data_IF_752673497086
#
_entry.id   IF_752673497086
#
_cell.length_a   1.000
_cell.length_b   1.000
_cell.length_c   1.000
_cell.angle_alpha   90.00
_cell.angle_beta   90.00
_cell.angle_gamma   90.00
#
_symmetry.space_group_name_H-M   'P 1'
#
loop_
_entity.id
_entity.type
_entity.pdbx_description
1 polymer ?
#
# COMPACT_ATOMS: atom_id res chain seq x y z
N UNK A 1 3.93 -1.59 -2.12
CA UNK A 1 4.40 -3.01 -2.18
C UNK A 1 5.02 -3.56 -3.44
N UNK A 2 4.77 -3.14 -4.71
CA UNK A 2 5.23 -3.86 -6.05
C UNK A 2 6.71 -3.76 -5.76
N UNK A 3 7.50 -2.54 -5.30
CA UNK A 3 8.61 -2.19 -5.48
C UNK A 3 9.59 -3.44 -4.31
N UNK A 4 8.99 -4.16 -4.02
CA UNK A 4 9.44 -5.27 -2.87
C UNK A 4 9.08 -6.38 -3.52
N UNK A 5 8.03 -6.59 -4.42
CA UNK A 5 8.44 -8.17 -5.35
C UNK A 5 9.25 -7.68 -6.16
N UNK A 6 9.88 -6.42 -7.35
CA UNK A 6 10.36 -6.52 -7.83
C UNK A 6 11.83 -6.72 -7.60
N UNK A 7 11.87 -5.72 -6.50
CA UNK A 7 13.48 -6.41 -5.51
C UNK A 7 13.84 -7.69 -5.36
N UNK A 8 12.50 -8.39 -5.19
CA UNK A 8 12.64 -10.39 -4.82
C UNK A 8 12.53 -10.88 -5.87
N UNK A 9 12.56 -10.41 -6.96
CA UNK A 9 12.80 -10.69 -8.49
C UNK A 9 11.40 -11.40 -9.14
N UNK A 10 10.68 -10.62 -8.98
CA UNK A 10 9.13 -11.11 -9.51
C UNK A 10 9.34 -10.16 -10.57
N UNK A 11 8.50 -10.55 -11.17
CA UNK A 11 8.44 -9.72 -12.77
C UNK A 11 6.62 -9.34 -13.22
N UNK A 12 6.74 -8.44 -13.85
CA UNK A 12 4.81 -8.41 -14.33
C UNK A 12 4.84 -9.91 -14.71
N UNK A 13 3.33 -10.35 -14.83
CA UNK A 13 2.01 -11.54 -15.41
C UNK A 13 2.32 -11.38 -16.86
N UNK A 14 2.72 -10.48 -17.24
CA UNK A 14 2.41 -9.76 -19.00
C UNK A 14 3.92 -10.71 -19.66
N UNK A 15 4.60 -10.91 -18.71
CA UNK A 15 5.70 -11.47 -19.23
C UNK A 15 6.12 -13.13 -19.02
N UNK A 16 5.11 -12.91 -18.11
CA UNK A 16 4.84 -15.08 -17.85
C UNK A 16 4.23 -15.15 -19.25
N UNK A 17 3.21 -14.24 -19.79
CA UNK A 17 1.84 -14.42 -20.49
C UNK A 17 3.06 -14.47 -22.07
N UNK A 18 3.58 -13.94 -22.18
CA UNK A 18 5.08 -13.71 -23.10
C UNK A 18 5.48 -15.38 -23.47
N UNK A 19 6.28 -15.28 -22.65
CA UNK A 19 6.60 -16.97 -22.64
C UNK A 19 5.96 -17.98 -22.51
N UNK A 20 4.96 -18.23 -22.41
CA UNK A 20 3.84 -19.25 -22.96
C UNK A 20 3.74 -19.12 -24.24
N UNK A 21 3.57 -17.83 -24.39
CA UNK A 21 2.66 -17.42 -26.14
C UNK A 21 3.98 -17.86 -26.64
N UNK A 22 5.53 -18.10 -26.38
CA UNK A 22 6.24 -18.21 -27.05
C UNK A 22 6.71 -19.88 -26.70
N UNK A 23 5.53 -20.64 -26.28
CA UNK A 23 5.71 -22.60 -26.30
C UNK A 23 6.28 -22.81 -25.18
N UNK A 24 6.79 -22.47 -23.89
CA UNK A 24 7.68 -22.61 -22.73
C UNK A 24 7.32 -23.35 -22.32
N UNK A 25 7.65 -24.52 -21.90
CA UNK A 25 6.74 -25.53 -21.32
C UNK A 25 6.79 -25.35 -19.54
N UNK A 26 5.98 -26.28 -19.17
CA UNK A 26 5.92 -26.06 -17.47
C UNK A 26 7.14 -26.02 -16.60
N UNK A 27 7.70 -26.87 -17.44
CA UNK A 27 9.40 -26.87 -16.91
C UNK A 27 10.01 -26.29 -16.66
N UNK A 28 10.13 -25.31 -17.77
CA UNK A 28 11.01 -24.25 -17.96
C UNK A 28 10.22 -23.08 -16.86
N UNK A 29 8.83 -23.35 -17.12
CA UNK A 29 7.94 -21.78 -15.88
C UNK A 29 8.14 -22.33 -14.72
N UNK A 30 8.90 -23.13 -14.23
CA UNK A 30 8.70 -23.61 -12.37
C UNK A 30 9.61 -22.75 -12.13
N UNK A 31 9.40 -22.47 -10.99
CA UNK A 31 10.32 -21.36 -10.50
C UNK A 31 9.82 -20.28 -10.72
N UNK A 32 9.58 -19.65 -11.64
CA UNK A 32 9.14 -18.46 -12.07
C UNK A 32 7.90 -17.43 -11.15
N UNK A 33 8.52 -16.39 -10.79
CA UNK A 33 8.05 -15.65 -10.28
C UNK A 33 7.62 -14.52 -10.89
N UNK A 34 6.37 -13.92 -10.75
CA UNK A 34 5.41 -13.19 -11.33
C UNK A 34 4.10 -12.30 -10.27
N UNK A 35 3.98 -11.58 -10.79
CA UNK A 35 2.83 -10.62 -9.62
C UNK A 35 1.90 -10.21 -10.41
N UNK A 36 0.90 -9.81 -10.29
CA UNK A 36 -0.50 -9.01 -10.82
C UNK A 36 -0.73 -7.75 -9.80
N UNK A 37 -1.37 -6.48 -10.26
CA UNK A 37 -1.53 -5.69 -9.24
C UNK A 37 -2.68 -5.30 -10.09
N UNK A 38 -3.50 -4.54 -9.04
CA UNK A 38 -5.14 -3.72 -9.66
C UNK A 38 -4.07 -2.28 -10.26
N UNK A 39 -4.94 -1.56 -11.07
CA UNK A 39 -4.66 -0.52 -11.66
C UNK A 39 -4.30 0.40 -10.69
N UNK A 40 -5.41 0.65 -9.38
CA UNK A 40 -4.96 1.66 -8.27
C UNK A 40 -4.09 1.42 -7.21
N UNK A 41 -3.37 -0.29 -7.44
CA UNK A 41 -2.05 -0.44 -6.61
C UNK A 41 -3.04 -0.97 -4.98
N UNK A 42 -4.25 -1.39 -4.88
CA UNK A 42 -4.80 -1.63 -4.24
C UNK A 42 -4.98 -2.89 -3.29
N UNK A 43 -4.74 -4.03 -4.99
CA UNK A 43 -4.37 -5.39 -4.59
C UNK A 43 -3.40 -5.56 -5.35
N UNK A 44 -2.59 -6.71 -4.59
CA UNK A 44 -1.68 -7.14 -5.76
C UNK A 44 -1.53 -8.99 -5.21
N UNK A 45 -0.77 -9.68 -6.05
CA UNK A 45 -0.71 -10.83 -5.67
C UNK A 45 0.33 -11.24 -6.32
N UNK A 46 1.46 -11.54 -5.77
CA UNK A 46 2.90 -12.56 -5.62
C UNK A 46 2.33 -13.83 -6.13
N UNK A 47 2.72 -14.42 -7.81
CA UNK A 47 3.03 -15.90 -7.99
C UNK A 47 4.33 -16.60 -7.93
N UNK A 48 4.38 -17.67 -7.27
CA UNK A 48 5.67 -18.71 -7.73
C UNK A 48 5.14 -19.92 -8.41
N UNK A 49 5.61 -20.33 -9.41
CA UNK A 49 4.94 -21.13 -10.13
C UNK A 49 5.85 -22.29 -9.93
N UNK A 50 4.92 -23.15 -9.15
CA UNK A 50 5.20 -24.40 -8.81
C UNK A 50 5.61 -25.60 -9.98
N UNK A 51 6.37 -26.54 -9.35
CA UNK A 51 6.88 -27.73 -10.06
C UNK A 51 5.65 -28.69 -10.63
N UNK A 52 4.46 -28.62 -9.71
CA UNK A 52 3.59 -30.06 -9.39
C UNK A 52 2.28 -29.10 -10.60
N UNK A 53 1.47 -30.63 -10.79
CA UNK A 53 -0.12 -30.10 -11.47
C UNK A 53 -0.80 -29.02 -10.33
N UNK A 54 -0.97 -28.48 -10.90
CA UNK A 54 -2.17 -27.68 -9.93
C UNK A 54 -3.39 -28.40 -9.47
N UNK A 55 -3.77 -29.55 -10.33
CA UNK A 55 -4.41 -30.46 -9.25
C UNK A 55 -4.48 -31.14 -7.72
N UNK A 56 -2.89 -30.65 -7.80
CA UNK A 56 -2.38 -31.48 -6.34
C UNK A 56 -2.92 -29.83 -5.32
N UNK A 57 -3.19 -29.36 -5.64
CA UNK A 57 -3.35 -28.00 -4.97
C UNK A 57 -2.27 -26.98 -5.45
N UNK A 58 -2.85 -25.38 -4.33
CA UNK A 58 -1.98 -24.51 -4.24
C UNK A 58 -1.39 -24.12 -3.13
N UNK A 59 -0.36 -23.72 -2.62
CA UNK A 59 -0.58 -22.97 -1.34
C UNK A 59 -0.94 -21.38 -1.49
N UNK A 60 -1.58 -20.73 -0.42
CA UNK A 60 -2.08 -19.48 -0.28
C UNK A 60 -1.66 -18.95 0.35
N UNK A 61 -1.54 -17.85 0.64
CA UNK A 61 -1.33 -16.71 1.87
C UNK A 61 -1.66 -15.17 1.84
N UNK A 62 -2.62 -15.00 2.59
CA UNK A 62 -3.45 -13.31 2.47
C UNK A 62 -3.08 -13.07 3.50
N UNK A 63 -2.89 -11.09 3.29
CA UNK A 63 -2.32 -10.14 4.37
C UNK A 63 -3.08 -9.54 4.03
N UNK A 64 -3.71 -8.26 5.37
CA UNK A 64 -3.97 -7.11 4.55
C UNK A 64 -2.83 -6.37 4.17
N UNK A 65 -3.10 -5.87 3.15
CA UNK A 65 -2.33 -4.85 2.61
C UNK A 65 -2.51 -3.15 3.19
N UNK A 66 -3.58 -2.52 2.96
CA UNK A 66 -3.73 -1.34 3.74
C UNK A 66 -3.41 -1.33 5.11
N UNK A 67 -3.15 -0.05 5.49
CA UNK A 67 -2.92 0.22 7.48
C UNK A 67 -4.27 0.65 7.40
N UNK A 68 -4.38 0.86 8.67
CA UNK A 68 -5.54 1.45 9.78
C UNK A 68 -5.27 2.69 9.67
N UNK A 69 -5.68 4.08 9.59
CA UNK A 69 -5.49 5.26 9.43
C UNK A 69 -6.74 6.69 9.96
N UNK A 70 -5.86 7.65 10.27
CA UNK A 70 -6.76 8.58 10.61
C UNK A 70 -6.98 9.48 9.11
N UNK A 71 -8.55 9.89 8.98
CA UNK A 71 -9.08 10.44 8.14
C UNK A 71 -8.62 11.78 8.47
N UNK A 72 -8.48 13.31 7.65
CA UNK A 72 -8.63 14.21 8.49
C UNK A 72 -10.15 14.62 8.31
N UNK A 73 -11.09 15.55 8.85
CA UNK A 73 -12.18 15.72 8.46
C UNK A 73 -12.20 17.17 7.61
N UNK A 74 -13.19 17.57 6.88
CA UNK A 74 -13.26 18.65 5.68
C UNK A 74 -13.07 19.75 6.92
N UNK A 75 -12.32 20.54 5.94
CA UNK A 75 -11.65 21.82 6.43
C UNK A 75 -12.62 22.98 7.30
N UNK A 76 -13.70 22.61 6.95
CA UNK A 76 -14.99 23.55 7.71
C UNK A 76 -15.54 23.18 9.09
N UNK A 77 -14.93 21.51 9.74
CA UNK A 77 -14.93 21.32 10.60
C UNK A 77 -13.80 20.37 11.38
N UNK A 78 -12.70 20.45 10.82
CA UNK A 78 -11.90 19.65 11.09
C UNK A 78 -10.30 20.54 11.28
N UNK A 79 -9.97 21.89 11.07
CA UNK A 79 -8.61 22.33 11.48
C UNK A 79 -8.74 23.72 11.79
N UNK A 80 -9.00 24.02 13.16
CA UNK A 80 -8.87 25.48 13.99
C UNK A 80 -7.27 25.56 14.37
N UNK A 81 -7.17 26.81 14.92
CA UNK A 81 -6.18 27.23 15.39
C UNK A 81 -6.40 27.95 16.66
N UNK A 82 -5.69 27.40 18.16
CA UNK A 82 -6.10 27.94 18.84
C UNK A 82 -4.90 29.14 19.42
N UNK A 83 -4.30 29.20 18.66
CA UNK A 83 -3.27 30.23 18.79
C UNK A 83 -1.70 30.14 19.53
N UNK A 84 -1.96 28.90 19.85
CA UNK A 84 -0.75 28.14 20.42
C UNK A 84 -0.07 26.71 19.34
N UNK A 85 -1.24 26.31 18.53
CA UNK A 85 -1.20 25.69 17.23
C UNK A 85 -2.20 25.09 16.40
N UNK A 86 -1.75 24.47 15.61
CA UNK A 86 -3.28 23.94 14.58
C UNK A 86 -3.62 22.58 14.92
N UNK A 87 -4.90 22.51 15.18
CA UNK A 87 -5.61 21.10 16.18
C UNK A 87 -6.35 20.57 14.44
N UNK A 88 -6.13 19.24 14.33
CA UNK A 88 -6.35 19.27 13.03
C UNK A 88 -7.58 17.91 13.42
N UNK A 89 -8.72 17.93 13.20
CA UNK A 89 -9.66 17.09 13.75
C UNK A 89 -9.74 16.05 12.67
N UNK A 90 -9.87 14.79 13.60
CA UNK A 90 -9.82 13.19 12.71
C UNK A 90 -10.66 12.20 12.94
N UNK A 91 -10.92 11.54 12.00
CA UNK A 91 -11.63 10.12 12.55
C UNK A 91 -10.88 8.93 11.94
N UNK A 92 -11.52 7.57 12.48
CA UNK A 92 -10.04 7.05 12.34
C UNK A 92 -11.17 6.23 11.58
N UNK A 93 -10.63 5.06 10.33
CA UNK A 93 -10.93 4.45 9.35
C UNK A 93 -10.37 2.67 9.60
N UNK A 94 -11.55 2.18 9.53
CA UNK A 94 -11.13 0.50 9.91
C UNK A 94 -10.80 0.10 10.78
N UNK A 95 -10.37 -0.80 11.57
CA UNK A 95 -10.65 -1.05 13.22
C UNK A 95 -9.43 -0.96 13.05
N UNK A 96 -9.22 0.32 14.67
CA UNK A 96 -8.55 0.98 15.12
C UNK A 96 -8.65 0.26 16.81
N UNK A 97 -7.02 -0.49 17.27
CA UNK A 97 -7.03 -0.56 19.16
C UNK A 97 -6.69 1.06 19.41
N UNK A 98 -7.75 2.07 19.41
CA UNK A 98 -7.79 3.55 19.69
C UNK A 98 -6.59 3.70 20.92
N UNK A 99 -6.59 2.65 22.03
CA UNK A 99 -5.87 3.40 23.28
C UNK A 99 -4.35 3.25 22.72
N UNK A 100 -3.88 2.35 21.64
CA UNK A 100 -2.36 2.72 21.47
C UNK A 100 -2.46 3.85 20.38
N UNK A 101 -3.15 4.57 19.71
CA UNK A 101 -3.38 6.07 18.88
C UNK A 101 -2.68 7.06 19.89
N UNK A 102 -3.19 6.99 20.68
CA UNK A 102 -3.20 8.25 21.58
C UNK A 102 -2.00 9.14 21.80
N UNK A 103 -1.13 8.46 22.29
CA UNK A 103 0.15 8.70 22.53
C UNK A 103 1.43 8.47 21.71
N UNK A 104 1.22 8.30 19.74
CA UNK A 104 2.38 7.66 18.84
C UNK A 104 2.47 9.09 17.87
N UNK A 105 3.54 9.10 17.85
CA UNK A 105 3.87 10.18 16.76
C UNK A 105 3.35 9.73 15.16
N UNK A 106 2.02 10.21 15.00
CA UNK A 106 1.64 10.03 13.08
C UNK A 106 2.63 10.73 12.09
N UNK A 107 2.06 9.93 10.79
CA UNK A 107 2.62 11.06 9.75
C UNK A 107 1.37 11.49 9.13
N UNK A 108 1.71 12.73 8.77
CA UNK A 108 0.18 13.39 7.89
C UNK A 108 1.01 12.85 6.43
N UNK A 109 0.16 12.51 5.76
CA UNK A 109 0.33 12.40 4.29
C UNK A 109 -0.88 12.67 3.33
N UNK A 110 -0.87 13.23 2.44
CA UNK A 110 -2.29 13.77 1.63
C UNK A 110 -1.73 14.93 0.61
N UNK A 111 -2.85 15.19 -0.26
CA UNK A 111 -3.19 15.92 -1.14
C UNK A 111 -3.86 17.44 -0.85
N UNK A 112 -3.23 18.63 -1.32
CA UNK A 112 -3.78 19.82 -0.97
C UNK A 112 -4.30 20.41 -2.13
N UNK A 113 -5.51 20.90 -3.02
CA UNK A 113 -5.93 20.91 -4.39
C UNK A 113 -6.12 22.48 -4.16
N UNK A 114 -5.34 23.25 -4.51
CA UNK A 114 -5.48 24.99 -4.32
C UNK A 114 -5.37 25.68 -5.97
N UNK A 115 -5.92 26.75 -6.09
CA UNK A 115 -5.80 27.58 -7.34
C UNK A 115 -5.53 26.83 -8.75
N UNK A 116 -6.15 25.51 -8.59
CA UNK A 116 -6.12 24.42 -9.93
C UNK A 116 -4.86 23.15 -9.71
N UNK A 117 -3.67 23.75 -8.90
CA UNK A 117 -2.83 22.88 -8.37
C UNK A 117 -2.47 21.88 -7.40
N UNK A 118 -2.14 20.80 -7.56
CA UNK A 118 -2.50 19.81 -6.97
C UNK A 118 -0.56 19.73 -6.21
N UNK A 119 -0.69 19.60 -5.01
CA UNK A 119 0.26 19.67 -3.86
C UNK A 119 0.37 18.33 -2.84
N UNK A 120 1.40 17.57 -2.93
CA UNK A 120 1.62 16.55 -2.18
C UNK A 120 2.46 17.17 -0.76
N UNK A 121 1.39 16.66 0.24
CA UNK A 121 1.75 16.76 1.65
C UNK A 121 2.29 15.71 2.31
N UNK A 122 3.31 15.43 2.57
CA UNK A 122 4.39 14.43 3.40
C UNK A 122 5.04 14.96 5.32
N UNK A 123 4.44 15.07 6.30
CA UNK A 123 4.74 15.57 7.28
C UNK A 123 5.03 14.17 8.50
N UNK A 124 5.98 14.20 8.43
CA UNK A 124 6.25 13.39 9.68
C UNK A 124 6.70 14.20 11.05
N UNK A 125 5.46 13.69 12.13
CA UNK A 125 5.09 14.15 13.14
C UNK A 125 6.12 13.67 14.26
N UNK A 126 6.91 12.83 13.99
CA UNK A 126 8.22 12.11 14.97
C UNK A 126 9.48 12.31 15.18
N UNK A 127 9.89 13.40 14.01
CA UNK A 127 11.04 13.89 13.77
C UNK A 127 11.45 15.79 13.96
N UNK A 128 9.39 16.16 13.98
CA UNK A 128 9.46 17.98 14.84
C UNK A 128 10.34 17.97 15.76
N UNK A 129 11.37 19.19 15.63
CA UNK A 129 11.96 19.14 17.13
C UNK A 129 11.41 19.90 17.78
N UNK A 130 11.26 19.55 19.23
CA UNK A 130 11.04 20.09 20.55
C UNK A 130 11.10 21.70 20.33
N UNK A 131 10.33 22.32 20.68
CA UNK A 131 10.93 24.03 20.65
C UNK A 131 10.93 24.23 22.02
#
# INVERSE_FOLDING_TARGET
MVRRLESAGFVPVEELEKEISAGASSEELAGRKVYVASEDYRDVAGIVIGSKDLSEGVNMLFAHLDTPELHVKRAAEGVFDSGDGVFIDAQYYGGIKKHQWFARPLELRGEIAKDGKTYQVQLDLATVPEK
#
